data_IF_468261561192
#
_entry.id   IF_468261561192
#
_cell.length_a   1.000
_cell.length_b   1.000
_cell.length_c   1.000
_cell.angle_alpha   90.00
_cell.angle_beta   90.00
_cell.angle_gamma   90.00
#
_symmetry.space_group_name_H-M   'P 1'
#
loop_
_entity.id
_entity.type
_entity.pdbx_description
1 polymer ?
#
# COMPACT_ATOMS: atom_id res chain seq x y z
N UNK A 1 -26.11 5.81 -23.25
CA UNK A 1 -25.75 7.10 -22.72
C UNK A 1 -24.00 7.01 -23.46
N UNK A 2 -23.70 8.28 -24.41
CA UNK A 2 -22.71 8.27 -24.90
C UNK A 2 -21.98 9.48 -24.01
N UNK A 3 -21.24 8.92 -22.42
CA UNK A 3 -20.28 9.75 -22.17
C UNK A 3 -19.53 10.91 -22.95
N UNK A 4 -19.24 11.98 -23.22
CA UNK A 4 -18.52 12.87 -23.87
C UNK A 4 -17.27 12.50 -23.99
N UNK A 5 -17.04 11.71 -25.19
CA UNK A 5 -15.42 11.39 -25.36
C UNK A 5 -14.56 12.37 -24.99
N UNK A 6 -13.89 12.27 -23.49
CA UNK A 6 -12.80 13.47 -23.22
C UNK A 6 -11.51 12.77 -24.52
N UNK A 7 -11.06 13.79 -25.04
CA UNK A 7 -9.91 13.52 -25.45
C UNK A 7 -8.83 12.74 -24.88
N UNK A 8 -8.02 11.74 -25.12
CA UNK A 8 -7.29 11.05 -24.38
C UNK A 8 -6.38 11.77 -23.43
N UNK A 9 -5.42 12.56 -24.41
CA UNK A 9 -4.83 13.65 -23.50
C UNK A 9 -5.64 14.01 -22.49
N UNK A 10 -6.61 14.66 -22.64
CA UNK A 10 -7.14 15.33 -21.62
C UNK A 10 -7.35 14.43 -19.96
N UNK A 11 -7.67 13.12 -20.41
CA UNK A 11 -8.26 12.37 -19.42
C UNK A 11 -6.85 11.91 -18.60
N UNK A 12 -5.43 11.52 -19.68
CA UNK A 12 -4.72 11.41 -18.97
C UNK A 12 -4.09 12.82 -18.35
N UNK A 13 -4.40 13.70 -18.30
CA UNK A 13 -3.94 14.98 -17.77
C UNK A 13 -4.60 15.21 -16.28
N UNK A 14 -6.24 14.71 -16.37
CA UNK A 14 -6.61 14.39 -15.27
C UNK A 14 -6.40 13.51 -14.39
N UNK A 15 -6.06 12.35 -14.91
CA UNK A 15 -5.63 11.23 -13.99
C UNK A 15 -4.10 11.63 -13.45
N UNK A 16 -3.08 12.20 -14.16
CA UNK A 16 -2.06 12.46 -13.32
C UNK A 16 -2.29 13.73 -12.11
N UNK A 17 -3.06 14.55 -12.66
CA UNK A 17 -3.53 15.68 -11.66
C UNK A 17 -3.91 14.86 -10.44
N UNK A 18 -5.25 14.28 -10.58
CA UNK A 18 -5.56 13.30 -9.46
C UNK A 18 -4.03 12.32 -9.08
N UNK A 19 -3.34 12.04 -9.51
CA UNK A 19 -2.12 11.21 -8.95
C UNK A 19 -1.45 12.06 -8.04
N UNK A 20 -1.04 13.22 -8.50
CA UNK A 20 0.04 14.05 -8.02
C UNK A 20 -0.90 14.69 -6.46
N UNK A 21 -2.48 15.13 -6.57
CA UNK A 21 -3.01 15.45 -5.15
C UNK A 21 -3.03 14.42 -4.48
N UNK A 22 -3.65 13.41 -4.57
CA UNK A 22 -3.46 12.14 -3.90
C UNK A 22 -2.09 11.83 -3.26
N UNK A 23 -1.21 11.71 -4.23
CA UNK A 23 0.30 11.60 -3.30
C UNK A 23 0.54 13.08 -2.19
N UNK A 24 0.26 14.09 -2.61
CA UNK A 24 0.59 15.37 -1.74
C UNK A 24 -0.33 15.27 -0.59
N UNK A 25 -1.25 15.08 -0.20
CA UNK A 25 -2.38 14.47 0.78
C UNK A 25 -1.58 13.49 1.22
N UNK A 26 -1.58 12.37 1.00
CA UNK A 26 -1.10 11.21 1.34
C UNK A 26 0.27 11.43 2.56
N UNK A 27 1.51 12.66 2.00
CA UNK A 27 2.48 13.31 2.43
C UNK A 27 2.00 13.96 3.46
N UNK A 28 1.12 14.64 2.94
CA UNK A 28 0.80 15.93 4.60
C UNK A 28 0.39 15.46 5.61
N UNK A 29 -0.76 13.75 5.36
CA UNK A 29 -1.45 13.32 6.25
C UNK A 29 -0.73 12.43 7.28
N UNK A 30 0.32 11.69 6.55
CA UNK A 30 2.07 11.03 6.85
C UNK A 30 2.55 12.05 8.09
N UNK A 31 2.43 13.01 7.53
CA UNK A 31 3.17 13.93 8.34
C UNK A 31 2.69 14.36 9.66
N UNK A 32 1.54 14.45 9.72
CA UNK A 32 0.53 14.70 10.98
C UNK A 32 0.41 13.53 11.99
N UNK A 33 0.57 12.48 11.24
CA UNK A 33 0.39 11.44 11.87
C UNK A 33 1.26 10.70 12.47
N UNK A 34 2.49 10.85 11.88
CA UNK A 34 4.13 10.90 12.70
C UNK A 34 4.33 11.71 14.05
N UNK A 35 3.98 13.00 13.56
CA UNK A 35 3.75 13.68 14.60
C UNK A 35 2.99 13.74 15.44
N UNK A 36 1.53 12.47 15.68
CA UNK A 36 0.73 12.09 16.77
C UNK A 36 1.65 11.07 17.26
N UNK A 37 2.14 10.30 16.80
CA UNK A 37 2.72 9.32 17.22
C UNK A 37 4.32 9.41 17.93
N UNK A 38 4.81 10.33 17.17
CA UNK A 38 6.28 9.84 17.67
C UNK A 38 6.32 11.41 17.80
N UNK A 39 6.29 12.45 18.77
CA UNK A 39 6.27 13.84 18.63
C UNK A 39 7.97 14.61 18.93
N UNK A 40 9.00 13.39 18.87
CA UNK A 40 10.52 13.98 19.30
C UNK A 40 10.39 15.34 19.88
N UNK A 41 11.47 16.28 19.99
CA UNK A 41 11.25 17.09 20.88
C UNK A 41 10.08 18.17 21.17
N UNK A 42 9.22 18.05 20.78
CA UNK A 42 7.87 19.14 20.29
C UNK A 42 7.77 19.52 21.60
N UNK A 43 7.67 18.99 22.38
CA UNK A 43 7.24 19.91 23.77
C UNK A 43 8.75 20.52 24.10
N UNK A 44 9.99 20.37 24.17
CA UNK A 44 11.13 20.89 24.61
C UNK A 44 11.29 22.10 23.33
N UNK A 45 11.65 22.01 22.83
CA UNK A 45 12.24 22.80 21.03
C UNK A 45 11.34 23.43 20.29
N UNK A 46 9.63 22.89 20.41
CA UNK A 46 8.58 22.95 19.90
C UNK A 46 9.77 23.76 18.81
N UNK A 47 9.82 22.83 17.87
CA UNK A 47 10.22 22.72 16.02
C UNK A 47 9.18 22.12 15.53
N UNK A 48 8.51 22.85 14.92
CA UNK A 48 7.71 22.33 13.88
C UNK A 48 8.45 21.29 13.09
N UNK A 49 9.24 21.86 12.44
CA UNK A 49 9.89 21.17 11.31
C UNK A 49 10.36 19.67 11.80
N UNK A 50 11.00 19.86 12.80
CA UNK A 50 11.51 18.77 13.79
C UNK A 50 10.62 17.03 13.64
N UNK A 51 9.36 17.99 14.03
CA UNK A 51 8.06 17.43 14.91
C UNK A 51 7.54 16.57 13.47
N UNK A 52 7.64 17.24 12.85
CA UNK A 52 6.72 16.63 11.75
C UNK A 52 7.62 16.00 10.67
N UNK A 53 8.73 15.93 10.30
CA UNK A 53 10.15 15.45 9.43
C UNK A 53 10.77 14.62 10.42
N UNK A 54 9.89 13.55 11.67
CA UNK A 54 10.17 12.76 12.58
C UNK A 54 10.90 11.48 11.63
N UNK A 55 11.64 10.71 12.35
CA UNK A 55 12.77 9.60 11.66
C UNK A 55 11.66 8.76 11.39
N UNK A 56 10.33 8.78 11.85
CA UNK A 56 9.32 7.58 11.24
C UNK A 56 8.86 8.34 9.58
N UNK A 57 8.68 9.64 9.53
CA UNK A 57 7.85 10.39 8.81
C UNK A 57 8.18 9.31 6.88
N UNK A 58 9.64 9.52 6.60
CA UNK A 58 10.56 8.72 5.26
C UNK A 58 9.40 7.07 5.25
N UNK A 59 9.94 6.31 6.16
CA UNK A 59 9.70 5.48 6.40
C UNK A 59 8.66 5.22 6.35
N UNK A 60 7.40 6.20 6.62
CA UNK A 60 5.87 6.09 6.37
C UNK A 60 5.16 5.84 5.12
N UNK A 61 5.91 7.54 4.51
CA UNK A 61 5.39 7.87 3.70
C UNK A 61 5.65 6.61 2.73
N UNK A 62 6.84 5.95 2.31
CA UNK A 62 7.24 4.99 1.57
C UNK A 62 6.16 3.66 1.97
N UNK A 63 5.58 3.35 3.21
CA UNK A 63 4.94 2.21 3.29
C UNK A 63 3.44 2.23 3.07
N UNK A 64 3.26 3.36 3.10
CA UNK A 64 1.37 4.08 2.67
C UNK A 64 1.76 4.34 0.96
N UNK A 65 2.60 4.97 0.48
CA UNK A 65 2.43 5.03 -1.13
C UNK A 65 2.60 3.52 -1.89
N UNK A 66 3.93 2.69 -1.54
CA UNK A 66 4.19 1.35 -2.01
C UNK A 66 2.17 0.34 -1.72
N UNK A 67 2.10 0.53 -0.45
CA UNK A 67 1.04 -0.16 0.14
C UNK A 67 -0.33 0.19 -1.01
N UNK A 68 -0.36 1.29 -0.81
CA UNK A 68 -1.53 2.01 -1.61
C UNK A 68 -1.22 1.95 -3.55
N UNK A 69 -0.22 1.88 -4.01
CA UNK A 69 0.02 1.18 -4.79
C UNK A 69 -0.09 -0.24 -5.33
N UNK A 70 -0.44 -0.72 -4.24
CA UNK A 70 0.01 -2.45 -4.35
C UNK A 70 -1.58 -2.88 -4.41
N UNK A 71 -2.22 -1.78 -3.49
CA UNK A 71 -3.91 -2.21 -3.49
C UNK A 71 -4.19 -2.29 -5.15
N UNK A 72 -4.10 -0.70 -5.57
CA UNK A 72 -4.29 -0.50 -6.94
C UNK A 72 -4.20 -1.26 -7.64
N UNK A 73 -2.29 -1.88 -7.83
CA UNK A 73 -2.19 -3.00 -8.65
C UNK A 73 -3.38 -4.39 -8.68
N UNK A 74 -3.49 -4.81 -7.42
CA UNK A 74 -3.93 -6.37 -6.93
C UNK A 74 -5.49 -5.65 -8.16
N UNK A 75 -6.32 -4.15 -8.01
CA UNK A 75 -7.49 -4.75 -8.25
C UNK A 75 -7.46 -4.08 -10.13
N UNK A 76 -6.69 -3.86 -10.34
CA UNK A 76 -6.19 -3.76 -11.92
C UNK A 76 -5.71 -5.24 -12.40
N UNK A 77 -4.99 -5.99 -11.58
CA UNK A 77 -5.04 -7.23 -11.76
C UNK A 77 -6.44 -8.26 -12.14
N UNK A 78 -7.23 -8.05 -11.27
CA UNK A 78 -8.77 -7.96 -10.93
C UNK A 78 -9.39 -7.58 -12.28
N UNK A 79 -9.58 -6.41 -12.46
CA UNK A 79 -10.38 -5.99 -13.47
C UNK A 79 -9.89 -6.51 -14.93
N UNK A 80 -8.43 -6.43 -15.36
CA UNK A 80 -7.70 -7.17 -16.34
C UNK A 80 -8.12 -8.89 -16.59
N UNK A 81 -8.45 -9.56 -14.96
CA UNK A 81 -8.33 -11.27 -15.66
C UNK A 81 -10.17 -10.89 -15.68
N UNK A 82 -10.92 -10.27 -15.52
CA UNK A 82 -12.10 -10.57 -15.48
C UNK A 82 -12.87 -10.05 -16.70
N UNK A 83 -12.67 -8.18 -16.96
CA UNK A 83 -13.54 -7.34 -17.58
C UNK A 83 -12.70 -6.63 -19.05
N UNK A 84 -11.41 -6.95 -18.90
CA UNK A 84 -10.26 -6.78 -20.33
C UNK A 84 -10.89 -7.50 -21.46
N UNK A 85 -11.59 -6.80 -22.53
CA UNK A 85 -11.51 -7.07 -23.76
C UNK A 85 -10.70 -7.47 -25.01
N UNK A 86 -9.72 -7.03 -24.56
CA UNK A 86 -8.21 -7.01 -25.64
C UNK A 86 -7.63 -8.41 -26.24
N UNK A 87 -7.04 -8.72 -26.94
CA UNK A 87 -6.29 -9.81 -27.40
C UNK A 87 -5.93 -10.69 -26.14
N UNK A 88 -5.23 -11.96 -26.03
CA UNK A 88 -4.59 -12.40 -25.29
C UNK A 88 -3.55 -12.15 -25.18
N UNK A 89 -2.85 -11.86 -25.92
CA UNK A 89 -1.27 -11.04 -26.20
C UNK A 89 -1.54 -9.64 -25.39
N UNK A 90 -2.38 -9.26 -25.10
CA UNK A 90 -2.45 -7.56 -24.58
C UNK A 90 -2.82 -8.19 -23.47
N UNK A 91 -3.60 -8.51 -23.24
CA UNK A 91 -3.70 -9.36 -21.82
C UNK A 91 -2.55 -9.89 -20.70
N UNK A 92 -2.15 -10.81 -21.48
CA UNK A 92 -0.97 -11.28 -20.85
C UNK A 92 0.31 -10.53 -20.68
N UNK A 93 0.26 -8.95 -21.66
CA UNK A 93 1.41 -8.42 -20.97
C UNK A 93 1.02 -7.34 -20.03
N UNK A 94 -0.51 -6.94 -19.80
CA UNK A 94 -1.07 -6.58 -18.63
C UNK A 94 -0.43 -6.97 -17.59
N UNK A 95 -0.88 -8.19 -17.37
CA UNK A 95 -1.19 -9.36 -16.43
C UNK A 95 0.61 -8.90 -15.47
N UNK A 96 1.64 -9.14 -16.60
CA UNK A 96 3.06 -9.26 -16.43
C UNK A 96 3.62 -8.25 -15.70
N UNK A 97 3.15 -7.08 -16.45
CA UNK A 97 3.24 -5.52 -15.91
C UNK A 97 2.90 -5.39 -14.42
N UNK A 98 1.86 -6.08 -14.24
CA UNK A 98 0.99 -5.67 -12.71
C UNK A 98 2.03 -6.58 -12.42
N UNK A 99 2.21 -7.85 -12.32
CA UNK A 99 2.80 -9.01 -11.70
C UNK A 99 4.48 -8.36 -10.86
N UNK A 100 4.92 -7.75 -12.03
CA UNK A 100 6.31 -6.98 -11.63
C UNK A 100 5.93 -5.68 -10.61
N UNK A 101 4.95 -4.62 -11.28
CA UNK A 101 4.42 -3.71 -10.42
C UNK A 101 4.36 -4.00 -8.44
N UNK A 102 3.76 -5.59 -8.17
CA UNK A 102 3.34 -5.97 -7.23
C UNK A 102 4.67 -5.99 -6.37
N UNK A 103 5.46 -7.14 -7.18
CA UNK A 103 6.33 -7.59 -6.66
C UNK A 103 7.31 -6.17 -6.27
N UNK A 104 7.47 -5.51 -6.74
CA UNK A 104 8.14 -4.02 -6.56
C UNK A 104 7.72 -3.66 -5.45
N UNK A 105 6.40 -3.55 -5.56
CA UNK A 105 5.18 -2.66 -4.06
C UNK A 105 5.79 -3.22 -2.79
N UNK A 106 5.57 -4.97 -3.04
CA UNK A 106 5.85 -5.68 -1.71
C UNK A 106 7.24 -5.38 -1.42
N UNK A 107 8.10 -5.11 -2.20
CA UNK A 107 9.58 -5.30 -1.86
C UNK A 107 9.81 -4.07 -0.93
N UNK A 108 9.35 -2.46 -1.54
CA UNK A 108 9.34 -1.52 -0.85
C UNK A 108 8.67 -1.09 0.35
N UNK A 109 7.53 -1.95 0.65
CA UNK A 109 6.29 -2.05 1.40
C UNK A 109 7.19 -2.65 2.66
N UNK A 110 7.85 -4.15 2.57
CA UNK A 110 8.29 -5.03 3.37
C UNK A 110 9.74 -4.24 4.15
N UNK A 111 10.64 -3.29 3.47
CA UNK A 111 11.76 -2.89 3.65
C UNK A 111 11.27 -1.51 4.56
N UNK A 112 10.72 -0.61 3.65
CA UNK A 112 9.88 0.40 4.90
C UNK A 112 9.24 -0.06 5.85
N UNK A 113 8.66 -1.00 6.15
CA UNK A 113 8.31 -1.62 7.18
C UNK A 113 8.86 -1.53 8.49
N UNK A 114 10.02 -2.83 7.88
CA UNK A 114 11.13 -3.05 8.75
C UNK A 114 12.30 -1.67 9.56
N UNK A 115 12.06 -0.71 8.40
CA UNK A 115 12.79 0.58 8.74
C UNK A 115 12.12 0.97 9.67
N UNK A 116 10.74 1.34 9.63
CA UNK A 116 9.76 1.94 10.57
C UNK A 116 9.59 1.19 11.37
N UNK A 117 9.13 -0.21 12.06
CA UNK A 117 8.88 -0.37 12.92
C UNK A 117 10.80 -0.40 14.09
N UNK A 118 11.79 -0.40 13.44
CA UNK A 118 12.98 -0.02 14.07
C UNK A 118 13.42 1.26 14.41
N UNK A 119 12.10 1.93 14.19
CA UNK A 119 12.82 3.48 14.51
C UNK A 119 11.69 4.07 15.30
N UNK A 120 10.36 2.93 15.91
CA UNK A 120 9.35 4.04 16.62
C UNK A 120 9.97 3.45 18.00
N UNK A 121 9.83 4.04 18.96
CA UNK A 121 10.42 4.36 20.54
C UNK A 121 10.12 3.10 21.12
N UNK A 122 10.64 2.50 21.64
CA UNK A 122 10.56 1.02 22.66
C UNK A 122 9.03 1.45 23.51
N UNK A 123 8.86 2.46 24.14
CA UNK A 123 7.76 3.10 25.08
C UNK A 123 6.50 2.77 23.90
N UNK A 124 6.23 3.29 22.90
CA UNK A 124 5.44 2.97 22.21
C UNK A 124 4.43 1.91 21.75
N UNK A 125 5.89 1.42 21.44
CA UNK A 125 5.49 -0.22 21.07
C UNK A 125 4.59 -1.18 22.03
N UNK A 126 5.16 -0.87 23.36
CA UNK A 126 4.85 -0.95 25.09
C UNK A 126 2.87 -0.90 24.81
N UNK A 127 3.13 0.94 24.50
CA UNK A 127 1.57 1.11 24.56
C UNK A 127 0.82 0.78 23.95
N UNK A 128 1.37 0.40 22.56
CA UNK A 128 0.46 -0.34 21.42
C UNK A 128 -0.06 -1.45 21.88
N UNK A 129 0.91 -2.77 22.25
CA UNK A 129 0.47 -4.04 23.21
C UNK A 129 -0.41 -4.02 24.00
N UNK A 130 -0.05 -3.05 24.76
CA UNK A 130 -0.89 -2.81 26.15
C UNK A 130 -2.93 -2.25 25.91
N UNK A 131 -2.58 -1.14 24.38
CA UNK A 131 -4.22 -1.06 24.23
C UNK A 131 -4.93 -1.94 23.38
N UNK A 132 -3.74 -2.90 22.74
CA UNK A 132 -4.57 -4.04 22.05
C UNK A 132 -4.56 -5.42 23.34
N UNK A 133 -4.40 -5.10 24.02
CA UNK A 133 -4.39 -5.67 25.27
C UNK A 133 -5.65 -5.72 25.97
N UNK A 134 -5.97 -4.70 25.82
CA UNK A 134 -7.40 -4.02 26.39
C UNK A 134 -8.77 -4.24 25.88
N UNK A 135 -8.32 -4.58 24.00
CA UNK A 135 -9.53 -4.79 23.41
C UNK A 135 -9.20 -6.39 23.34
N UNK A 136 -10.76 -6.30 22.26
CA UNK A 136 -11.37 -8.28 21.86
C UNK A 136 -9.70 -8.86 20.89
N UNK A 137 -9.44 -7.52 20.62
CA UNK A 137 -8.01 -8.20 19.48
C UNK A 137 -7.31 -8.45 20.42
N UNK A 138 -7.15 -8.62 22.15
CA UNK A 138 -6.01 -9.31 22.57
C UNK A 138 -5.78 -10.57 22.63
N UNK A 139 -6.70 -11.26 22.41
CA UNK A 139 -6.80 -12.56 21.76
C UNK A 139 -6.34 -12.95 20.66
N UNK A 140 -5.62 -12.14 19.74
CA UNK A 140 -5.28 -12.31 18.31
C UNK A 140 -3.78 -11.95 18.50
N UNK A 141 -2.70 -11.68 19.08
CA UNK A 141 -1.36 -11.12 19.39
C UNK A 141 -0.75 -12.60 18.51
N UNK A 142 -0.99 -13.71 18.87
CA UNK A 142 -0.25 -14.87 17.97
C UNK A 142 -0.55 -15.19 16.29
N UNK A 143 -2.05 -14.62 16.49
CA UNK A 143 -3.06 -15.08 14.95
C UNK A 143 -2.37 -13.82 13.85
N UNK A 144 -2.10 -12.54 14.34
CA UNK A 144 -1.88 -11.80 13.44
C UNK A 144 -0.37 -12.03 12.34
N UNK A 145 0.45 -12.47 13.61
CA UNK A 145 1.36 -12.64 12.57
C UNK A 145 1.25 -13.73 11.67
N UNK A 146 1.03 -14.43 11.83
CA UNK A 146 0.35 -15.75 10.95
C UNK A 146 -0.62 -15.01 9.88
N UNK A 147 -1.64 -14.26 10.04
CA UNK A 147 -2.53 -13.77 9.00
C UNK A 147 -2.03 -12.89 7.99
N UNK A 148 -0.52 -12.06 8.88
CA UNK A 148 0.19 -11.10 7.70
C UNK A 148 1.28 -12.16 6.98
N UNK A 149 1.64 -13.10 7.31
CA UNK A 149 2.77 -14.20 6.85
C UNK A 149 1.63 -14.90 5.77
N UNK A 150 0.38 -15.38 5.94
CA UNK A 150 -0.22 -15.64 4.67
C UNK A 150 -0.96 -14.39 3.67
N UNK A 151 -1.34 -13.50 4.22
CA UNK A 151 -1.49 -12.40 3.38
C UNK A 151 -0.34 -12.36 2.43
N UNK A 152 1.08 -12.21 2.63
CA UNK A 152 2.19 -11.52 2.03
C UNK A 152 2.14 -12.99 1.20
N UNK A 153 1.87 -14.37 1.55
CA UNK A 153 2.05 -15.40 0.62
C UNK A 153 0.98 -15.59 -0.34
N UNK A 154 0.06 -14.56 -0.28
CA UNK A 154 -1.06 -14.94 -1.27
C UNK A 154 -0.71 -13.59 -1.81
N UNK A 155 -0.12 -12.66 -1.67
CA UNK A 155 -0.01 -11.33 -2.40
C UNK A 155 1.47 -11.76 -3.61
N UNK A 156 2.36 -12.48 -2.88
CA UNK A 156 3.38 -13.46 -4.12
C UNK A 156 2.81 -14.46 -4.72
N UNK A 157 1.74 -14.84 -4.31
CA UNK A 157 1.43 -15.92 -5.63
C UNK A 157 0.58 -15.14 -6.51
N UNK A 158 -0.53 -13.98 -5.99
CA UNK A 158 -1.16 -13.28 -7.36
C UNK A 158 -0.22 -12.84 -8.15
N UNK A 159 0.93 -12.25 -7.45
CA UNK A 159 2.18 -11.25 -8.10
C UNK A 159 2.80 -12.21 -9.54
N UNK A 160 3.22 -13.71 -8.73
CA UNK A 160 3.95 -14.44 -9.69
C UNK A 160 2.82 -15.14 -10.62
N UNK A 161 1.61 -15.31 -10.24
CA UNK A 161 0.80 -15.79 -11.17
C UNK A 161 0.28 -14.66 -12.40
N UNK A 162 -0.01 -13.49 -11.65
CA UNK A 162 -0.04 -12.47 -13.27
C UNK A 162 1.13 -12.25 -14.19
N UNK A 163 2.62 -12.11 -12.97
CA UNK A 163 3.41 -12.54 -14.01
C UNK A 163 3.77 -13.52 -15.05
N UNK A 164 3.11 -14.71 -14.68
CA UNK A 164 3.22 -16.19 -15.61
C UNK A 164 1.95 -15.46 -16.52
N UNK A 165 1.07 -14.79 -16.97
CA UNK A 165 0.32 -14.54 -17.90
C UNK A 165 -1.13 -15.63 -17.42
N UNK A 166 -1.27 -16.24 -16.29
CA UNK A 166 -2.28 -17.19 -16.42
C UNK A 166 -4.19 -16.69 -15.76
N UNK A 167 -4.81 -15.97 -16.99
CA UNK A 167 -5.44 -15.38 -16.06
C UNK A 167 -6.44 -16.15 -15.64
N UNK A 168 -7.08 -17.32 -15.65
CA UNK A 168 -7.38 -18.39 -15.00
C UNK A 168 -7.12 -18.60 -13.65
N UNK A 169 -6.04 -18.50 -13.17
CA UNK A 169 -5.77 -18.51 -11.51
C UNK A 169 -5.50 -16.87 -11.05
N UNK A 170 -5.37 -16.12 -11.87
CA UNK A 170 -5.63 -14.99 -11.33
C UNK A 170 -7.10 -14.21 -10.88
N UNK A 171 -7.85 -15.12 -11.70
CA UNK A 171 -9.30 -14.99 -11.27
C UNK A 171 -9.54 -15.78 -10.20
N UNK A 172 -9.22 -16.75 -9.67
CA UNK A 172 -9.40 -17.71 -8.66
C UNK A 172 -8.67 -16.94 -7.60
N UNK A 173 -7.72 -15.96 -7.54
CA UNK A 173 -6.85 -15.03 -6.47
C UNK A 173 -7.42 -13.71 -6.39
N UNK A 174 -8.57 -13.53 -7.07
CA UNK A 174 -8.94 -12.07 -6.96
C UNK A 174 -10.39 -12.47 -6.37
N UNK A 175 -11.06 -13.51 -6.30
CA UNK A 175 -12.37 -13.85 -5.25
C UNK A 175 -12.15 -12.97 -4.86
N UNK A 176 -13.70 -11.45 -4.56
CA UNK A 176 -13.95 -11.13 -3.05
C UNK A 176 -14.40 -12.00 -2.01
N UNK A 177 -13.89 -12.01 -0.54
CA UNK A 177 -14.52 -12.69 0.22
C UNK A 177 -15.63 -12.28 0.41
#
# INVERSE_FOLDING_TARGET
>A
CALPIYKPGTLAAIGWGYVCASFISAVLITGILGFMLTPQGWPWARSFTEAYFNPTFVPQVFLRVAGGLGIGVLLLIAWIAWRFNGTAHERGRALRACGIALMLALVVTAAASHVYFSRIPQTYLTHWKFAVATSYLSQMPDFLPAANVAAVLVLLLTALVAYARRPMLSRLLCIPA
#
